data_IF_510760382787
#
_entry.id   IF_510760382787
#
_cell.length_a   1.000
_cell.length_b   1.000
_cell.length_c   1.000
_cell.angle_alpha   90.00
_cell.angle_beta   90.00
_cell.angle_gamma   90.00
#
_symmetry.space_group_name_H-M   'P 1'
#
loop_
_entity.id
_entity.type
_entity.pdbx_description
1 polymer ?
#
# COMPACT_ATOMS: atom_id res chain seq x y z
N UNK A 1 -5.33 3.31 28.74
CA UNK A 1 -4.65 2.30 27.97
C UNK A 1 -4.71 1.31 27.97
N UNK A 2 -5.11 0.41 27.48
CA UNK A 2 -5.50 -0.83 27.15
C UNK A 2 -3.98 -1.56 27.51
N UNK A 3 -2.81 -1.40 27.05
CA UNK A 3 -1.84 -1.38 27.44
C UNK A 3 -0.95 -2.71 26.51
N UNK A 4 -1.67 -3.29 25.52
CA UNK A 4 -0.95 -4.86 24.98
C UNK A 4 -0.09 -3.92 24.03
N UNK A 5 -0.58 -2.70 23.29
CA UNK A 5 0.09 -2.52 22.15
C UNK A 5 1.47 -0.89 21.97
N UNK A 6 0.54 -0.18 23.31
CA UNK A 6 1.29 1.16 23.64
C UNK A 6 2.16 0.89 24.19
N UNK A 7 3.46 1.32 23.88
CA UNK A 7 4.58 1.41 24.53
C UNK A 7 5.08 2.53 24.99
N UNK A 8 4.51 3.82 24.89
CA UNK A 8 4.02 4.93 24.74
C UNK A 8 3.51 6.02 25.17
N UNK A 9 3.41 6.98 25.61
CA UNK A 9 2.39 8.04 26.16
C UNK A 9 1.95 8.59 24.92
N UNK A 10 2.51 8.44 23.72
CA UNK A 10 1.92 9.22 22.35
C UNK A 10 1.24 7.60 21.56
N UNK A 11 0.01 7.08 21.85
CA UNK A 11 -0.23 6.10 21.60
C UNK A 11 -0.59 6.08 19.75
N UNK A 12 -0.86 6.85 19.13
CA UNK A 12 -0.84 6.81 17.62
C UNK A 12 0.56 7.04 16.99
N UNK A 13 2.01 6.64 18.18
CA UNK A 13 3.33 6.99 17.48
C UNK A 13 3.58 5.02 18.33
N UNK A 14 3.50 4.38 17.63
CA UNK A 14 3.97 3.38 18.03
C UNK A 14 5.15 2.67 17.62
N UNK A 15 6.32 1.85 18.38
CA UNK A 15 7.60 1.74 17.62
C UNK A 15 8.39 3.19 17.94
N UNK A 16 8.76 3.90 18.93
CA UNK A 16 9.42 4.92 19.01
C UNK A 16 10.69 4.69 18.56
N UNK A 17 11.48 3.65 18.63
CA UNK A 17 12.79 3.02 19.23
C UNK A 17 13.16 2.92 17.70
N UNK A 18 12.53 3.21 16.84
CA UNK A 18 12.81 2.66 14.96
C UNK A 18 13.06 4.19 14.36
N UNK A 19 13.44 4.14 13.09
CA UNK A 19 13.53 5.14 12.40
C UNK A 19 12.29 5.84 12.18
N UNK A 20 11.24 4.92 11.46
CA UNK A 20 10.04 5.18 11.19
C UNK A 20 9.06 5.69 12.12
N UNK A 21 9.29 5.51 14.07
CA UNK A 21 8.51 6.19 14.99
C UNK A 21 9.11 7.55 15.04
N UNK A 22 10.36 7.37 15.48
CA UNK A 22 11.26 8.68 15.15
C UNK A 22 10.47 10.07 14.81
N UNK A 23 10.40 9.21 13.06
CA UNK A 23 9.64 10.15 12.34
C UNK A 23 8.28 10.77 12.58
N UNK A 24 7.67 9.44 13.05
CA UNK A 24 6.23 9.90 13.10
C UNK A 24 6.03 10.83 14.30
N UNK A 25 6.90 10.78 15.50
CA UNK A 25 6.76 11.73 16.44
C UNK A 25 7.29 13.38 15.87
N UNK A 26 8.14 13.38 15.33
CA UNK A 26 8.79 14.40 14.94
C UNK A 26 7.63 15.44 14.08
N UNK A 27 6.77 14.55 12.84
CA UNK A 27 5.67 14.70 12.46
C UNK A 27 4.48 15.38 13.44
N UNK A 28 4.17 14.17 14.17
CA UNK A 28 2.90 14.63 15.16
C UNK A 28 3.36 15.87 15.53
N UNK A 29 4.46 16.04 16.36
CA UNK A 29 4.48 16.95 17.36
C UNK A 29 4.84 18.34 16.79
N UNK A 30 5.10 18.14 15.49
CA UNK A 30 5.61 19.60 14.72
C UNK A 30 4.12 20.70 14.57
N UNK A 31 4.40 21.91 14.32
CA UNK A 31 3.67 22.65 13.78
C UNK A 31 3.32 22.56 12.12
N UNK A 32 1.53 23.18 12.28
CA UNK A 32 1.56 22.69 10.68
C UNK A 32 2.13 23.22 9.67
N UNK A 33 2.69 24.50 9.79
CA UNK A 33 3.43 25.15 9.04
C UNK A 33 4.92 24.03 8.49
N UNK A 34 5.16 23.49 9.60
CA UNK A 34 6.35 22.47 9.02
C UNK A 34 5.90 21.64 8.88
N UNK A 35 4.74 20.60 9.21
CA UNK A 35 4.35 19.44 8.40
C UNK A 35 4.02 20.06 6.70
N UNK A 36 3.55 20.90 6.02
CA UNK A 36 3.03 21.68 4.88
C UNK A 36 4.69 21.55 3.94
N UNK A 37 5.51 21.72 4.46
CA UNK A 37 6.95 21.91 4.54
C UNK A 37 7.47 20.72 4.54
N UNK A 38 7.27 19.73 5.20
CA UNK A 38 7.64 18.19 4.84
C UNK A 38 6.83 17.52 3.58
N UNK A 39 5.23 17.67 3.46
CA UNK A 39 4.78 17.50 2.15
C UNK A 39 5.39 17.90 0.91
N UNK A 40 5.62 19.51 0.93
CA UNK A 40 6.69 20.05 -0.25
C UNK A 40 7.77 19.58 -0.43
N UNK A 41 8.61 19.22 0.54
CA UNK A 41 10.07 18.57 0.23
C UNK A 41 10.02 17.24 -0.33
N UNK A 42 8.92 16.46 0.35
CA UNK A 42 8.76 15.26 -0.10
C UNK A 42 7.94 14.73 -1.30
N UNK A 43 7.70 16.01 -1.77
CA UNK A 43 6.41 15.72 -3.15
C UNK A 43 5.07 15.19 -2.70
N UNK A 44 4.63 14.99 -1.71
CA UNK A 44 3.64 13.71 -0.87
C UNK A 44 2.07 14.66 -1.75
N UNK A 45 1.57 13.18 -2.47
CA UNK A 45 0.50 14.10 -3.29
C UNK A 45 -0.71 14.40 -2.74
N UNK A 46 -1.19 15.50 -2.78
CA UNK A 46 -2.93 15.50 -2.46
C UNK A 46 -3.77 14.35 -2.87
N UNK A 47 -5.01 14.30 -2.51
CA UNK A 47 -5.99 12.86 -3.31
C UNK A 47 -6.17 13.73 -4.35
N UNK A 48 -6.34 14.97 -4.86
CA UNK A 48 -6.90 15.53 -6.20
C UNK A 48 -6.14 15.07 -7.23
N UNK A 49 -4.86 14.57 -6.93
CA UNK A 49 -3.70 15.02 -7.72
C UNK A 49 -3.91 13.30 -8.19
N UNK A 50 -4.41 12.76 -7.56
CA UNK A 50 -5.12 11.42 -8.12
C UNK A 50 -5.63 11.24 -9.16
N UNK A 51 -6.42 12.00 -9.93
CA UNK A 51 -6.89 12.06 -11.12
C UNK A 51 -6.25 12.78 -12.61
N UNK A 52 -5.31 13.24 -11.83
CA UNK A 52 -4.26 13.34 -13.10
C UNK A 52 -4.48 12.65 -14.56
N UNK A 53 -4.94 13.35 -15.75
CA UNK A 53 -4.49 12.59 -17.28
C UNK A 53 -3.08 12.32 -17.24
N UNK A 54 -2.90 10.96 -18.03
CA UNK A 54 -1.64 10.28 -18.24
C UNK A 54 -0.95 9.87 -16.94
N UNK A 55 -1.08 10.10 -15.83
CA UNK A 55 -0.49 9.35 -14.80
C UNK A 55 -0.69 7.93 -14.26
N UNK A 56 -1.62 7.21 -14.35
CA UNK A 56 -2.89 5.73 -13.93
C UNK A 56 -3.29 5.31 -15.35
N UNK A 57 -3.31 4.18 -15.36
CA UNK A 57 -3.78 3.42 -16.49
C UNK A 57 -5.24 4.15 -16.66
N UNK A 58 -6.04 4.05 -15.31
CA UNK A 58 -7.51 4.21 -15.55
C UNK A 58 -7.64 5.59 -16.22
N UNK A 59 -7.26 6.69 -16.08
CA UNK A 59 -6.98 8.10 -16.98
C UNK A 59 -6.23 8.07 -18.21
N UNK A 60 -5.54 7.10 -18.41
CA UNK A 60 -4.71 7.38 -19.74
C UNK A 60 -4.75 6.65 -20.75
N UNK A 61 -5.40 7.78 -21.89
CA UNK A 61 -6.12 6.77 -23.25
C UNK A 61 -4.62 5.85 -23.59
N UNK A 62 -5.44 4.53 -24.11
CA UNK A 62 -4.79 3.61 -24.18
C UNK A 62 -3.25 2.97 -25.11
N UNK A 63 -3.14 4.27 -26.34
CA UNK A 63 -2.07 4.81 -26.61
C UNK A 63 -1.14 5.00 -26.04
N UNK A 64 -0.98 5.69 -25.04
CA UNK A 64 -0.48 6.50 -23.73
C UNK A 64 0.02 5.37 -23.03
N UNK A 65 -0.47 4.68 -22.94
CA UNK A 65 -0.46 3.33 -21.56
C UNK A 65 0.40 2.62 -22.51
N UNK A 66 0.28 2.33 -23.64
CA UNK A 66 1.28 1.43 -24.18
C UNK A 66 2.68 1.76 -24.61
N UNK A 67 2.79 3.67 -24.50
CA UNK A 67 3.91 4.38 -24.98
C UNK A 67 4.39 4.35 -23.93
N UNK A 68 4.05 4.57 -22.16
CA UNK A 68 4.43 5.00 -20.85
C UNK A 68 5.01 3.19 -20.46
N UNK A 69 4.58 2.26 -20.92
CA UNK A 69 4.91 0.51 -20.71
C UNK A 69 6.22 0.27 -21.69
N UNK A 70 6.36 0.79 -22.72
CA UNK A 70 7.61 0.93 -23.19
C UNK A 70 8.78 1.28 -22.79
N UNK A 71 8.25 2.72 -22.22
CA UNK A 71 9.68 3.08 -21.43
C UNK A 71 9.94 2.56 -20.14
N UNK A 72 8.96 1.50 -19.67
CA UNK A 72 8.86 1.34 -18.96
C UNK A 72 8.08 0.09 -18.13
N UNK A 73 8.15 -1.64 -17.89
CA UNK A 73 7.11 -2.82 -17.79
C UNK A 73 6.44 -2.96 -17.15
N UNK A 74 7.08 -2.01 -16.00
CA UNK A 74 6.77 -2.47 -14.57
C UNK A 74 5.63 -1.73 -14.22
N UNK A 75 4.33 -2.52 -13.71
CA UNK A 75 3.13 -1.61 -13.24
C UNK A 75 3.02 -2.09 -11.23
N UNK A 76 2.66 -1.03 -10.87
CA UNK A 76 2.66 -1.19 -9.78
C UNK A 76 0.73 -1.59 -9.53
N UNK A 77 0.36 -2.01 -8.62
CA UNK A 77 -1.06 -2.34 -8.05
C UNK A 77 -1.09 -2.40 -6.09
N UNK A 78 -1.68 -1.25 -6.31
CA UNK A 78 -1.81 -0.58 -4.71
C UNK A 78 -3.04 -1.29 -4.33
N UNK A 79 -3.06 -2.46 -3.12
CA UNK A 79 -4.23 -2.97 -2.52
C UNK A 79 -4.19 -2.21 -1.24
N UNK A 80 -5.62 -1.91 -0.65
CA UNK A 80 -5.92 -2.08 0.54
C UNK A 80 -7.12 -2.55 0.90
N UNK A 81 -7.88 -1.91 1.68
CA UNK A 81 -9.07 -2.41 2.03
C UNK A 81 -9.91 -1.04 2.39
N UNK A 82 -11.22 -1.14 2.64
CA UNK A 82 -12.25 -0.34 3.72
C UNK A 82 -12.17 -1.43 5.23
N UNK A 83 -12.03 -0.96 6.37
CA UNK A 83 -11.78 -0.82 7.27
C UNK A 83 -11.74 0.12 8.78
N UNK A 84 -12.54 -0.66 9.59
CA UNK A 84 -12.34 0.00 11.02
C UNK A 84 -11.55 0.47 11.52
N UNK A 85 -10.61 1.87 11.72
CA UNK A 85 -9.42 1.99 12.25
C UNK A 85 -9.81 2.85 13.90
N UNK A 86 -10.58 2.40 14.42
CA UNK A 86 -10.74 3.35 15.41
C UNK A 86 -11.30 4.61 15.18
N UNK A 87 -12.28 5.23 16.49
CA UNK A 87 -12.62 6.51 15.93
C UNK A 87 -12.46 7.78 15.44
N UNK A 88 -10.72 8.01 15.31
CA UNK A 88 -10.12 9.30 14.69
C UNK A 88 -9.50 8.61 13.05
N UNK A 89 -9.62 7.48 12.98
CA UNK A 89 -8.94 6.97 11.23
C UNK A 89 -10.07 7.05 10.30
N UNK A 90 -9.73 6.92 9.00
CA UNK A 90 -10.19 6.98 7.90
C UNK A 90 -10.17 5.87 8.14
N UNK A 91 -11.62 5.46 7.42
CA UNK A 91 -11.60 3.40 7.28
C UNK A 91 -10.79 3.27 5.60
N UNK A 92 -10.39 4.43 4.87
CA UNK A 92 -9.90 3.92 3.65
C UNK A 92 -8.29 4.18 3.90
N UNK A 93 -7.82 3.87 5.17
CA UNK A 93 -6.13 4.35 5.78
C UNK A 93 -5.61 3.51 4.59
N UNK A 94 -5.65 2.34 4.60
CA UNK A 94 -5.10 1.27 4.25
C UNK A 94 -4.60 1.71 2.54
N UNK A 95 -6.42 2.08 2.19
CA UNK A 95 -5.96 2.00 0.60
C UNK A 95 -5.26 3.36 0.12
N UNK A 96 -5.34 4.38 1.06
CA UNK A 96 -4.72 6.13 0.71
C UNK A 96 -3.38 5.92 1.54
N UNK A 97 -2.82 5.13 2.29
CA UNK A 97 -1.18 5.00 2.43
C UNK A 97 -0.51 4.25 0.90
N UNK A 98 -0.86 2.97 0.52
CA UNK A 98 -0.65 2.42 -0.55
C UNK A 98 -0.77 2.85 -0.96
N UNK A 99 -1.25 3.93 -2.04
CA UNK A 99 -1.70 4.76 -3.46
C UNK A 99 -0.41 5.73 -3.43
N UNK A 100 -0.30 6.33 -2.00
CA UNK A 100 0.55 7.49 -1.97
C UNK A 100 2.26 7.21 -1.63
N UNK A 101 2.27 5.33 -1.70
CA UNK A 101 3.43 4.99 -1.45
C UNK A 101 3.73 4.74 -2.85
N UNK A 102 2.65 4.20 -3.40
CA UNK A 102 3.01 3.98 -5.23
C UNK A 102 2.95 4.76 -5.75
N UNK A 103 2.60 6.32 -5.76
CA UNK A 103 2.67 7.40 -6.31
C UNK A 103 3.91 8.03 -5.84
N UNK A 104 4.36 7.93 -4.86
CA UNK A 104 6.10 7.68 -4.36
C UNK A 104 7.16 7.27 -4.63
N UNK A 105 6.63 6.22 -5.19
CA UNK A 105 7.64 5.17 -6.15
C UNK A 105 7.69 5.58 -7.82
N UNK A 106 6.50 5.88 -8.52
CA UNK A 106 6.31 6.51 -9.59
C UNK A 106 7.21 7.62 -10.16
N UNK A 107 6.92 8.47 -8.82
CA UNK A 107 7.83 10.13 -8.75
C UNK A 107 9.57 9.72 -8.82
N UNK A 108 9.65 9.16 -7.56
CA UNK A 108 10.89 8.88 -7.73
C UNK A 108 11.40 8.16 -8.94
N UNK A 109 10.98 6.93 -9.69
CA UNK A 109 11.32 6.41 -10.74
C UNK A 109 11.12 7.64 -11.77
N UNK A 110 10.14 8.71 -12.07
CA UNK A 110 10.03 9.31 -13.10
C UNK A 110 11.15 10.29 -13.17
N UNK A 111 11.79 11.16 -11.77
CA UNK A 111 12.95 11.82 -11.79
C UNK A 111 14.03 11.12 -12.72
N UNK A 112 14.02 9.82 -12.99
CA UNK A 112 15.27 8.57 -13.56
C UNK A 112 15.70 8.10 -14.63
N UNK A 113 13.82 9.05 -15.50
CA UNK A 113 13.83 8.66 -16.89
C UNK A 113 12.48 7.70 -17.18
N UNK A 114 12.14 6.64 -16.32
CA UNK A 114 11.56 5.37 -16.32
C UNK A 114 10.61 5.40 -15.43
N UNK A 115 9.29 6.34 -15.44
CA UNK A 115 8.41 6.05 -14.80
C UNK A 115 7.74 4.85 -14.14
N UNK A 116 7.47 4.03 -13.06
CA UNK A 116 6.68 2.90 -13.18
C UNK A 116 5.00 3.67 -13.42
N UNK A 117 4.01 2.12 -14.23
CA UNK A 117 3.34 2.57 -14.48
C UNK A 117 2.35 2.34 -12.77
N UNK A 118 1.39 2.74 -12.97
CA UNK A 118 0.18 2.77 -11.66
C UNK A 118 -1.07 1.95 -11.98
N UNK A 119 -1.52 0.81 -11.88
CA UNK A 119 -2.96 0.39 -11.97
C UNK A 119 -4.05 1.07 -10.81
N UNK A 120 -4.22 2.26 -11.14
CA UNK A 120 -5.50 2.62 -10.59
C UNK A 120 -6.56 2.38 -10.97
N UNK A 121 -8.05 2.23 -10.25
CA UNK A 121 -7.97 2.57 -8.98
C UNK A 121 -7.16 1.80 -8.36
N UNK A 122 -6.98 2.19 -6.79
CA UNK A 122 -6.61 0.66 -6.32
C UNK A 122 -7.70 -0.05 -5.66
N UNK A 123 -7.24 -1.38 -5.15
CA UNK A 123 -8.19 -2.22 -5.06
C UNK A 123 -8.72 -1.65 -3.24
N UNK A 124 -9.55 -1.25 -3.48
CA UNK A 124 -10.06 -1.06 -1.99
C UNK A 124 -11.24 -1.51 -0.96
N UNK A 125 -11.41 -2.82 -1.77
CA UNK A 125 -12.51 -4.03 -0.65
C UNK A 125 -11.11 -4.85 -0.57
N UNK A 126 -10.91 -5.33 0.52
CA UNK A 126 -10.30 -6.81 0.74
C UNK A 126 -11.40 -8.17 1.91
N UNK A 127 -10.62 -8.72 2.01
CA UNK A 127 -10.80 -9.96 3.01
C UNK A 127 -10.11 -9.57 3.96
N UNK A 128 -10.87 -9.30 5.48
CA UNK A 128 -10.81 -9.39 6.39
C UNK A 128 -10.94 -10.32 7.40
N UNK A 129 -10.05 -10.25 8.83
CA UNK A 129 -9.95 -11.77 9.66
C UNK A 129 -10.91 -11.48 10.01
N UNK A 130 -11.51 -12.61 11.05
CA UNK A 130 -13.05 -12.83 10.94
C UNK A 130 -13.55 -11.94 12.56
N UNK A 131 -12.96 -11.49 12.98
CA UNK A 131 -13.21 -10.24 13.98
C UNK A 131 -13.47 -8.97 13.97
N UNK A 132 -13.30 -8.73 12.49
CA UNK A 132 -13.75 -7.74 11.96
C UNK A 132 -15.12 -7.55 11.24
N UNK A 133 -15.70 -8.44 11.39
CA UNK A 133 -16.97 -8.38 11.51
C UNK A 133 -17.87 -7.46 12.07
N UNK A 134 -18.98 -7.31 11.69
CA UNK A 134 -19.90 -5.95 12.83
C UNK A 134 -19.08 -5.06 13.04
N UNK A 135 -17.91 -4.50 12.57
CA UNK A 135 -17.19 -3.05 13.40
C UNK A 135 -17.94 -2.17 11.86
N UNK A 136 -18.11 -1.20 12.08
CA UNK A 136 -19.06 0.09 11.83
C UNK A 136 -17.79 0.48 10.49
N UNK A 137 -17.69 0.78 9.98
CA UNK A 137 -16.62 1.22 8.69
C UNK A 137 -16.05 0.26 8.12
N UNK A 138 -15.77 -1.20 8.36
CA UNK A 138 -15.94 -2.26 7.68
C UNK A 138 -16.16 -2.70 6.43
N UNK A 139 -16.05 -2.99 5.38
CA UNK A 139 -16.23 -3.98 4.12
C UNK A 139 -16.13 -4.84 3.85
N UNK A 140 -16.31 -6.11 4.65
CA UNK A 140 -16.31 -7.29 4.41
C UNK A 140 -16.19 -8.17 2.76
N UNK A 141 -15.54 -8.48 1.88
CA UNK A 141 -15.62 -9.20 0.90
C UNK A 141 -14.86 -10.62 1.36
N UNK A 142 -16.37 -11.55 0.45
CA UNK A 142 -15.66 -13.12 0.45
C UNK A 142 -14.25 -13.37 0.04
N UNK A 143 -13.41 -14.06 0.81
CA UNK A 143 -11.86 -14.58 0.10
C UNK A 143 -12.41 -15.24 -1.08
N UNK A 144 -12.92 -15.72 -1.63
CA UNK A 144 -13.00 -16.05 -2.83
C UNK A 144 -12.88 -15.21 -4.18
N UNK A 145 -14.10 -13.99 -3.44
CA UNK A 145 -14.62 -12.87 -4.58
C UNK A 145 -12.96 -12.35 -4.29
N UNK A 146 -12.28 -12.13 -3.11
CA UNK A 146 -11.30 -11.37 -3.45
C UNK A 146 -9.97 -11.64 -4.07
N UNK A 147 -10.20 -13.00 -4.09
CA UNK A 147 -9.19 -13.97 -4.84
C UNK A 147 -9.07 -14.13 -6.55
N UNK A 148 -10.29 -14.14 -6.64
CA UNK A 148 -10.59 -13.85 -7.73
C UNK A 148 -10.69 -12.80 -9.23
N UNK A 149 -10.67 -11.57 -8.17
CA UNK A 149 -10.66 -10.40 -8.61
C UNK A 149 -9.45 -10.10 -8.64
N UNK A 150 -8.39 -10.42 -7.58
CA UNK A 150 -6.58 -10.29 -7.95
C UNK A 150 -6.57 -11.05 -9.59
N UNK A 151 -7.03 -11.99 -9.49
CA UNK A 151 -6.50 -13.56 -10.54
C UNK A 151 -7.28 -12.62 -11.89
N UNK A 152 -8.34 -11.89 -11.72
CA UNK A 152 -8.23 -11.27 -13.23
C UNK A 152 -7.96 -9.95 -13.72
N UNK A 153 -7.78 -9.56 -12.13
CA UNK A 153 -7.09 -7.57 -12.34
C UNK A 153 -5.34 -7.96 -12.77
N UNK A 154 -5.15 -9.45 -12.98
CA UNK A 154 -3.50 -9.91 -12.95
C UNK A 154 -3.54 -10.45 -14.46
N UNK A 155 -4.83 -11.02 -15.18
CA UNK A 155 -4.45 -11.28 -16.88
C UNK A 155 -5.42 -10.38 -17.22
N UNK A 156 -6.02 -9.49 -16.96
CA UNK A 156 -6.41 -7.86 -17.38
C UNK A 156 -4.75 -6.91 -17.85
N UNK A 157 -3.72 -7.20 -16.89
CA UNK A 157 -2.83 -6.16 -16.53
C UNK A 157 -1.49 -6.85 -17.69
N UNK A 158 -1.88 -8.03 -17.67
CA UNK A 158 -1.02 -9.11 -18.44
C UNK A 158 -1.62 -8.43 -19.48
N UNK A 159 -2.67 -9.07 -20.15
CA UNK A 159 -3.44 -8.39 -21.81
C UNK A 159 -2.67 -7.28 -22.29
N UNK A 160 -3.00 -6.28 -20.99
CA UNK A 160 -2.38 -4.97 -21.45
C UNK A 160 -0.65 -5.00 -22.24
N UNK A 161 0.13 -5.96 -21.17
CA UNK A 161 1.06 -6.39 -21.78
C UNK A 161 2.33 -6.03 -20.53
N UNK A 162 1.57 -5.56 -19.37
CA UNK A 162 2.42 -5.50 -18.38
C UNK A 162 3.00 -6.92 -17.93
N UNK A 163 3.60 -7.06 -17.98
CA UNK A 163 4.40 -8.95 -17.51
C UNK A 163 5.10 -8.82 -16.35
N UNK A 164 5.65 -7.47 -15.79
CA UNK A 164 6.29 -7.43 -14.68
C UNK A 164 5.53 -6.97 -13.38
N UNK A 165 4.75 -7.22 -12.52
CA UNK A 165 3.50 -6.60 -11.87
C UNK A 165 3.87 -7.07 -10.48
N UNK A 166 3.81 -5.46 -9.75
CA UNK A 166 4.61 -5.67 -8.18
C UNK A 166 3.29 -5.11 -7.70
N UNK A 167 2.34 -6.09 -6.82
CA UNK A 167 1.16 -5.70 -6.51
C UNK A 167 2.08 -5.29 -4.46
N UNK A 168 1.49 -4.41 -4.07
CA UNK A 168 1.51 -3.50 -2.81
C UNK A 168 0.48 -3.56 -2.10
N UNK A 169 0.65 -4.44 -0.66
CA UNK A 169 -0.46 -4.34 0.04
C UNK A 169 -0.29 -3.77 1.31
N UNK A 170 -1.39 -3.26 1.75
CA UNK A 170 -1.44 -2.42 3.24
C UNK A 170 -2.56 -2.47 3.87
N UNK A 171 -2.74 -4.38 4.05
CA UNK A 171 -3.58 -4.87 4.64
C UNK A 171 -3.65 -5.95 4.88
N UNK A 172 -3.89 -6.65 6.39
CA UNK A 172 -3.67 -8.29 6.67
C UNK A 172 -4.67 -9.32 6.29
N UNK A 173 -4.36 -9.32 4.49
CA UNK A 173 -5.11 -10.36 3.94
C UNK A 173 -3.76 -10.43 2.86
N UNK A 174 -2.14 -10.55 3.19
CA UNK A 174 -1.68 -10.91 2.06
C UNK A 174 -1.53 -12.29 1.33
N UNK A 175 -1.95 -13.57 2.25
CA UNK A 175 -1.94 -14.92 2.08
C UNK A 175 -3.21 -15.49 1.17
N UNK A 176 -4.54 -14.33 0.61
CA UNK A 176 -5.53 -14.35 -0.24
C UNK A 176 -4.85 -13.32 -1.76
N UNK A 177 -4.26 -12.80 -1.70
CA UNK A 177 -3.28 -12.52 -2.54
C UNK A 177 -2.27 -13.40 -3.28
N UNK A 178 -1.52 -14.04 -2.37
CA UNK A 178 -0.42 -14.95 -2.78
C UNK A 178 -1.02 -15.90 -3.06
N UNK A 179 -2.49 -16.51 -2.46
CA UNK A 179 -3.64 -17.87 -2.85
C UNK A 179 -3.71 -17.52 -4.56
N UNK A 180 -4.08 -16.12 -4.57
CA UNK A 180 -4.59 -15.73 -5.82
C UNK A 180 -3.85 -15.82 -7.09
N UNK A 181 -1.81 -15.50 -6.64
CA UNK A 181 -1.26 -15.44 -7.29
C UNK A 181 -1.16 -16.98 -7.79
N UNK A 182 -0.69 -17.67 -7.14
CA UNK A 182 -0.44 -19.14 -7.65
C UNK A 182 -2.02 -20.07 -8.21
N UNK A 183 -2.66 -19.36 -7.95
CA UNK A 183 -4.40 -19.73 -8.57
C UNK A 183 -3.97 -19.02 -9.74
N UNK A 184 -3.62 -17.89 -10.21
CA UNK A 184 -3.56 -17.56 -11.96
C UNK A 184 -2.10 -18.34 -12.43
N UNK A 185 -1.69 -18.79 -12.18
CA UNK A 185 -0.27 -19.13 -12.84
C UNK A 185 -0.39 -20.91 -13.13
N UNK A 186 -1.30 -21.52 -12.00
CA UNK A 186 -2.02 -22.72 -12.62
C UNK A 186 -2.93 -22.79 -13.83
N UNK A 187 -3.81 -21.67 -13.64
CA UNK A 187 -4.62 -21.87 -14.62
C UNK A 187 -4.21 -21.04 -16.06
N UNK A 188 -3.42 -20.13 -15.92
CA UNK A 188 -2.88 -19.67 -17.18
C UNK A 188 -1.61 -19.97 -17.98
N UNK A 189 -0.87 -20.65 -16.82
CA UNK A 189 0.72 -20.77 -17.47
C UNK A 189 1.22 -19.80 -18.08
N UNK A 190 0.75 -18.45 -17.96
CA UNK A 190 1.57 -17.65 -18.42
C UNK A 190 2.87 -16.76 -18.38
N UNK A 191 3.86 -16.30 -19.30
CA UNK A 191 5.17 -15.84 -19.04
C UNK A 191 4.73 -14.16 -18.58
N UNK A 192 5.36 -14.38 -16.87
CA UNK A 192 4.75 -13.08 -16.02
C UNK A 192 6.18 -13.25 -15.06
N UNK A 193 6.39 -12.52 -14.87
CA UNK A 193 7.13 -11.48 -12.82
C UNK A 193 5.95 -10.86 -12.16
N UNK A 194 5.17 -11.87 -11.07
CA UNK A 194 4.52 -11.42 -10.33
C UNK A 194 4.76 -11.32 -9.19
N UNK A 195 4.97 -10.12 -8.61
CA UNK A 195 5.40 -10.01 -6.89
C UNK A 195 4.37 -9.79 -6.51
N UNK A 196 4.18 -10.14 -5.38
CA UNK A 196 3.18 -9.29 -4.04
C UNK A 196 3.77 -9.49 -2.71
N UNK A 197 3.63 -8.16 -1.91
CA UNK A 197 4.36 -8.11 -1.05
C UNK A 197 3.57 -7.22 -0.16
N UNK A 198 3.85 -7.06 0.87
CA UNK A 198 3.25 -5.62 2.12
C UNK A 198 4.79 -4.65 1.84
N UNK A 199 4.21 -3.52 1.69
CA UNK A 199 5.16 -2.45 1.35
C UNK A 199 5.84 -2.35 3.15
N UNK A 200 5.68 -2.62 4.08
CA UNK A 200 6.71 -2.83 5.14
C UNK A 200 7.67 -3.81 5.26
N UNK A 201 7.40 -4.99 4.26
CA UNK A 201 8.40 -5.75 4.53
C UNK A 201 9.45 -5.35 3.54
N UNK A 202 9.25 -4.50 2.47
CA UNK A 202 10.44 -3.87 1.48
C UNK A 202 10.76 -2.52 2.21
N UNK A 203 10.37 -2.24 3.61
CA UNK A 203 11.29 -1.16 4.19
C UNK A 203 11.60 -1.58 6.07
N UNK A 204 11.39 -2.89 5.82
CA UNK A 204 12.00 -3.62 7.71
C UNK A 204 13.14 -2.85 8.15
N UNK A 205 14.01 -2.90 7.27
CA UNK A 205 14.88 -1.67 8.17
C UNK A 205 14.74 -0.67 9.17
N UNK A 206 13.44 0.36 8.50
CA UNK A 206 13.51 1.10 8.86
C UNK A 206 12.24 1.04 10.39
N UNK A 207 12.09 -0.27 10.28
CA UNK A 207 11.11 -0.57 11.55
C UNK A 207 11.98 -1.33 12.25
N UNK A 208 13.47 -1.85 12.21
CA UNK A 208 14.34 -2.33 13.11
C UNK A 208 14.42 -1.52 14.45
N UNK A 209 14.25 -2.11 15.41
CA UNK A 209 14.83 -0.94 17.05
C UNK A 209 15.84 -0.35 16.51
N UNK A 210 16.71 0.19 17.33
CA UNK A 210 17.65 0.77 16.47
C UNK A 210 18.84 0.75 18.52
N UNK A 211 18.05 0.35 19.52
CA UNK A 211 18.75 -0.29 20.31
C UNK A 211 18.00 -1.86 20.83
N UNK A 212 19.00 -2.57 20.83
CA UNK A 212 18.60 -4.19 20.77
C UNK A 212 17.72 -4.50 21.59
N UNK A 213 18.04 -4.12 22.45
CA UNK A 213 17.03 -4.55 24.41
C UNK A 213 15.94 -4.00 23.99
N UNK A 214 15.23 -3.23 23.61
CA UNK A 214 13.84 -2.86 22.98
C UNK A 214 13.56 -4.15 21.77
N UNK A 215 13.89 -5.11 22.14
CA UNK A 215 12.65 -6.29 20.85
C UNK A 215 11.87 -6.50 21.41
N UNK A 216 11.01 -5.39 21.31
CA UNK A 216 9.42 -5.55 20.69
C UNK A 216 8.88 -5.66 19.29
N UNK A 217 9.12 -6.99 19.11
CA UNK A 217 8.61 -7.45 18.16
C UNK A 217 8.62 -6.59 16.51
N UNK A 218 9.27 -6.30 15.92
CA UNK A 218 8.93 -6.31 14.39
C UNK A 218 8.36 -6.38 13.71
N UNK A 219 7.71 -7.14 14.02
CA UNK A 219 6.31 -8.35 13.35
C UNK A 219 5.17 -8.17 13.10
N UNK A 220 4.57 -7.14 13.85
CA UNK A 220 3.32 -6.14 14.28
C UNK A 220 2.88 -4.90 13.02
N UNK A 221 2.23 -5.39 12.43
CA UNK A 221 1.86 -4.62 11.22
C UNK A 221 0.65 -3.46 11.90
N UNK A 222 -0.17 -3.99 12.53
CA UNK A 222 -1.21 -3.42 12.66
C UNK A 222 -1.57 -2.04 13.67
N UNK A 223 -0.08 -2.18 14.56
CA UNK A 223 0.60 -1.71 15.67
C UNK A 223 0.52 0.04 15.33
N UNK A 224 0.95 0.20 14.63
CA UNK A 224 1.31 1.63 13.60
C UNK A 224 -0.07 1.81 13.31
N UNK A 225 -1.30 1.91 12.97
CA UNK A 225 -2.73 1.97 12.16
C UNK A 225 -3.35 2.10 13.25
N UNK A 226 -3.09 2.07 15.13
CA UNK A 226 -4.30 1.95 15.76
C UNK A 226 -4.03 3.66 16.41
#
# INVERSE_FOLDING_TARGET
KDGRWLTTDYPQIIFENTQVGRLKKEIFDAPMDKIEEILKEYEIPSPSELGKAGSYIQNTPRRHVIENRRKNDIVLVPVGCTECHGDYANSGLDTFMVTQICEGVRRYTAKRGAPVNLALPPLNYGGHPYHHFGMAGTIIMPEDVVRETVINVMLGLWNDGFRKQIWINNHGQLWILESGLQEFFKRYQLPAIIRVTDWHRAVREFFTPIDREDSLTTDFVHADEA
#
